data_IF_946013396449
#
_entry.id   IF_946013396449
#
_cell.length_a   1.000
_cell.length_b   1.000
_cell.length_c   1.000
_cell.angle_alpha   90.00
_cell.angle_beta   90.00
_cell.angle_gamma   90.00
#
_symmetry.space_group_name_H-M   'P 1'
#
loop_
_entity.id
_entity.type
_entity.pdbx_description
1 polymer ?
#
# COMPACT_ATOMS: atom_id res chain seq x y z
N UNK A 1 78.14 20.26 7.75
CA UNK A 1 76.88 20.43 6.58
C UNK A 1 77.46 19.63 5.55
N UNK A 2 76.48 19.29 4.73
CA UNK A 2 76.06 18.51 3.58
C UNK A 2 76.15 16.98 4.26
N UNK A 3 75.13 16.62 4.47
CA UNK A 3 74.33 15.13 4.34
C UNK A 3 74.57 14.53 2.76
N UNK A 4 75.08 13.07 2.28
CA UNK A 4 75.48 12.78 1.37
C UNK A 4 74.00 12.41 0.30
N UNK A 5 73.84 12.09 -0.81
CA UNK A 5 72.65 11.85 -1.92
C UNK A 5 73.14 10.39 -2.35
N UNK A 6 71.51 9.67 -1.70
CA UNK A 6 72.11 8.28 -2.09
C UNK A 6 70.59 7.65 -2.57
N UNK A 7 70.24 7.13 -3.70
CA UNK A 7 69.34 5.88 -3.92
C UNK A 7 67.82 6.42 -3.71
N UNK A 8 67.14 6.90 -4.64
CA UNK A 8 65.50 7.17 -4.58
C UNK A 8 65.31 6.67 -6.42
N UNK A 9 65.06 5.05 -6.58
CA UNK A 9 64.36 4.49 -7.78
C UNK A 9 64.13 3.43 -7.23
N UNK A 10 62.85 3.30 -7.04
CA UNK A 10 61.78 1.80 -6.88
C UNK A 10 61.42 1.33 -5.82
N UNK A 11 59.77 1.64 -6.04
CA UNK A 11 59.16 0.46 -4.99
C UNK A 11 58.59 1.41 -3.61
N UNK A 12 57.36 2.60 -4.44
CA UNK A 12 56.25 1.47 -3.94
C UNK A 12 54.96 2.99 -4.22
N UNK A 13 54.36 2.47 -5.51
CA UNK A 13 53.24 3.36 -5.46
C UNK A 13 52.44 2.72 -4.66
N UNK A 14 51.98 3.51 -3.08
CA UNK A 14 51.11 3.57 -2.21
C UNK A 14 50.21 4.84 -2.96
N UNK A 15 49.18 4.40 -3.86
CA UNK A 15 48.19 5.09 -3.57
C UNK A 15 47.43 6.15 -2.96
N UNK A 16 47.54 6.99 -3.40
CA UNK A 16 46.85 8.24 -2.80
C UNK A 16 45.19 7.81 -3.03
N UNK A 17 45.28 7.01 -1.92
CA UNK A 17 43.73 6.20 -1.87
C UNK A 17 43.15 7.20 -0.58
N UNK A 18 43.29 8.28 -0.89
CA UNK A 18 41.93 9.12 -0.20
C UNK A 18 40.85 8.38 -1.00
N UNK A 19 40.18 7.50 -0.31
CA UNK A 19 39.09 7.02 -0.48
C UNK A 19 37.78 8.36 -0.40
N UNK A 20 37.63 8.59 -1.56
CA UNK A 20 36.71 9.42 -1.72
C UNK A 20 35.45 8.32 -1.14
N UNK A 21 35.06 8.62 0.14
CA UNK A 21 33.36 8.04 0.60
C UNK A 21 32.68 8.95 -0.40
N UNK A 22 32.31 8.34 -1.56
CA UNK A 22 30.67 8.88 -2.17
C UNK A 22 30.22 8.58 -1.10
N UNK A 23 29.75 9.03 -0.23
CA UNK A 23 28.65 9.42 0.36
C UNK A 23 27.64 8.91 -0.83
N UNK A 24 27.02 7.77 -1.20
CA UNK A 24 25.98 7.55 -2.18
C UNK A 24 24.98 7.91 -1.44
N UNK A 25 24.74 8.97 -2.29
CA UNK A 25 23.20 10.22 -2.03
C UNK A 25 22.00 9.33 -2.13
N UNK A 26 21.34 9.07 -0.82
CA UNK A 26 19.94 8.18 -0.80
C UNK A 26 19.13 8.90 -2.07
N UNK A 27 18.81 7.67 -2.75
CA UNK A 27 18.09 8.47 -3.83
C UNK A 27 16.84 8.83 -3.47
N UNK A 28 16.88 10.47 -3.31
CA UNK A 28 15.87 11.43 -3.20
C UNK A 28 14.78 11.25 -3.74
N UNK A 29 14.74 10.93 -5.26
CA UNK A 29 14.01 11.55 -6.43
C UNK A 29 13.13 9.68 -6.66
N UNK A 30 11.59 10.13 -6.62
CA UNK A 30 11.07 9.24 -7.06
C UNK A 30 10.23 8.39 -5.64
N UNK A 31 10.32 9.19 -4.91
CA UNK A 31 10.42 8.41 -3.21
C UNK A 31 10.05 10.24 -2.37
N UNK A 32 10.15 11.29 -3.27
CA UNK A 32 10.19 12.84 -2.63
C UNK A 32 8.64 12.52 -1.66
N UNK A 33 7.44 12.35 -2.39
CA UNK A 33 6.12 12.40 -2.11
C UNK A 33 6.23 11.91 -0.08
N UNK A 34 6.33 9.99 -0.28
CA UNK A 34 5.98 9.65 1.00
C UNK A 34 6.92 10.32 2.37
N UNK A 35 8.50 10.42 1.97
CA UNK A 35 9.06 10.74 2.80
C UNK A 35 8.64 12.20 3.13
N UNK A 36 8.25 13.47 2.63
CA UNK A 36 7.53 14.58 2.87
C UNK A 36 6.44 14.31 3.30
N UNK A 37 5.06 13.31 3.22
CA UNK A 37 3.89 13.16 4.08
C UNK A 37 4.35 12.81 5.78
N UNK A 38 5.11 11.68 5.46
CA UNK A 38 5.62 11.10 6.73
C UNK A 38 6.63 12.21 7.58
N UNK A 39 7.30 13.12 7.27
CA UNK A 39 8.20 13.83 8.16
C UNK A 39 7.13 15.31 8.16
N UNK A 40 6.46 15.09 7.97
CA UNK A 40 5.17 16.43 7.85
C UNK A 40 3.87 16.40 8.74
N UNK A 41 3.69 14.79 8.63
CA UNK A 41 2.47 14.25 9.77
C UNK A 41 2.83 14.16 11.23
N UNK A 42 4.37 14.11 11.40
CA UNK A 42 5.07 14.15 12.85
C UNK A 42 4.56 15.86 13.34
N UNK A 43 4.16 16.83 13.12
CA UNK A 43 4.20 18.08 13.29
C UNK A 43 2.56 18.16 13.53
N UNK A 44 1.32 17.35 12.81
CA UNK A 44 0.17 17.00 13.85
C UNK A 44 0.00 16.64 14.79
N UNK A 45 0.91 15.65 15.17
CA UNK A 45 0.36 14.91 16.69
C UNK A 45 0.26 15.72 17.52
N UNK A 46 -0.12 15.42 18.85
CA UNK A 46 -0.73 16.00 20.16
C UNK A 46 1.18 15.80 20.86
N UNK A 47 0.98 17.07 21.67
CA UNK A 47 2.10 17.40 22.46
C UNK A 47 3.00 16.47 23.01
N UNK A 48 1.98 15.17 23.80
CA UNK A 48 2.15 14.12 24.37
C UNK A 48 3.07 12.78 23.77
N UNK A 49 2.53 13.19 22.52
CA UNK A 49 3.40 12.06 21.14
C UNK A 49 4.44 12.93 20.68
N UNK A 50 4.60 14.30 20.79
CA UNK A 50 5.14 15.38 19.69
C UNK A 50 6.85 14.77 20.02
N UNK A 51 7.35 14.90 21.01
CA UNK A 51 9.18 14.20 21.62
C UNK A 51 9.68 12.99 21.17
N UNK A 52 8.50 11.74 21.02
CA UNK A 52 9.17 10.79 20.71
C UNK A 52 9.05 11.21 19.23
N UNK A 53 8.13 11.02 18.33
CA UNK A 53 8.22 10.94 16.86
C UNK A 53 9.12 12.11 16.42
N UNK A 54 9.38 13.44 17.03
CA UNK A 54 10.53 14.18 17.00
C UNK A 54 11.87 13.81 16.83
N UNK A 55 12.05 12.93 17.76
CA UNK A 55 13.37 12.56 18.27
C UNK A 55 13.78 11.82 17.18
N UNK A 56 12.83 10.62 16.46
CA UNK A 56 13.15 10.00 15.47
C UNK A 56 12.35 10.64 14.08
N UNK A 57 12.35 11.26 13.97
CA UNK A 57 11.85 11.92 12.49
C UNK A 57 12.31 11.78 11.55
N UNK A 58 13.51 11.39 11.33
CA UNK A 58 14.77 11.25 10.16
C UNK A 58 14.52 9.67 10.04
N UNK A 59 14.52 8.73 11.22
CA UNK A 59 14.30 7.79 10.62
C UNK A 59 12.93 7.05 10.00
N UNK A 60 11.80 7.95 10.29
CA UNK A 60 10.46 7.50 10.06
C UNK A 60 10.51 7.97 8.36
N UNK A 61 10.93 9.39 8.46
CA UNK A 61 11.30 9.91 6.96
C UNK A 61 12.21 9.08 5.92
N UNK A 62 12.84 8.24 6.19
CA UNK A 62 13.67 7.44 5.75
C UNK A 62 13.19 5.82 5.30
N UNK A 63 13.02 5.68 6.17
CA UNK A 63 11.62 3.74 6.43
C UNK A 63 10.31 4.40 6.14
N UNK A 64 9.83 5.33 5.48
CA UNK A 64 9.07 5.76 4.82
C UNK A 64 8.55 5.10 3.18
N UNK A 65 9.65 4.61 2.85
CA UNK A 65 9.59 4.06 1.05
C UNK A 65 9.73 2.47 1.51
N UNK A 66 9.92 2.06 3.10
CA UNK A 66 10.31 0.61 2.87
C UNK A 66 9.29 -0.81 2.14
N UNK A 67 7.99 0.19 2.48
CA UNK A 67 6.84 -0.91 1.38
C UNK A 67 7.12 -1.19 -0.32
N UNK A 68 7.76 -0.29 -0.68
CA UNK A 68 8.00 0.54 -2.08
C UNK A 68 9.38 -0.88 -2.44
N UNK A 69 10.18 -0.74 -1.08
CA UNK A 69 11.45 -1.65 -1.67
C UNK A 69 11.25 -2.97 -1.62
N UNK A 70 10.16 -3.33 -0.91
CA UNK A 70 9.91 -4.72 -0.30
C UNK A 70 9.10 -5.72 -1.57
N UNK A 71 8.78 -4.97 -2.31
CA UNK A 71 7.96 -4.96 -3.68
C UNK A 71 9.13 -6.11 -4.49
N UNK A 72 10.31 -5.98 -4.18
CA UNK A 72 10.99 -6.34 -5.10
C UNK A 72 11.84 -8.00 -4.37
N UNK A 73 11.38 -7.96 -2.97
CA UNK A 73 10.89 -9.26 -2.37
C UNK A 73 10.56 -10.20 -2.58
N UNK A 74 9.10 -9.73 -2.57
CA UNK A 74 7.66 -10.84 -2.28
C UNK A 74 6.46 -10.20 -3.32
N UNK A 75 6.08 -10.82 -3.55
CA UNK A 75 4.55 -10.86 -5.18
C UNK A 75 3.45 -10.06 -3.86
N UNK A 76 3.25 -10.83 -2.27
CA UNK A 76 2.08 -10.36 -1.54
C UNK A 76 2.23 -8.85 -1.00
N UNK A 77 3.69 -8.20 -1.20
CA UNK A 77 3.71 -6.87 -1.11
C UNK A 77 2.76 -5.79 -1.82
N UNK A 78 3.00 -6.28 -3.05
CA UNK A 78 2.65 -5.32 -4.44
C UNK A 78 1.14 -5.14 -4.10
N UNK A 79 0.20 -5.93 -3.85
CA UNK A 79 -1.12 -6.43 -3.82
C UNK A 79 -1.53 -4.94 -2.41
N UNK A 80 -0.96 -4.88 -1.74
CA UNK A 80 -0.56 -3.86 -0.23
C UNK A 80 -0.81 -2.38 -1.16
N UNK A 81 -1.21 -2.19 -2.25
CA UNK A 81 -0.26 -0.55 -2.63
C UNK A 81 -1.40 -0.43 -3.19
N UNK A 82 -2.52 -0.52 -3.58
CA UNK A 82 -3.33 -0.62 -4.21
C UNK A 82 -4.85 -1.40 -3.77
N UNK A 83 -5.92 -0.56 -5.10
CA UNK A 83 -7.05 -1.39 -5.30
C UNK A 83 -7.60 -1.12 -6.42
N UNK A 84 -7.70 -2.06 -7.20
CA UNK A 84 -8.38 -1.99 -9.03
C UNK A 84 -10.03 -1.97 -8.84
N UNK A 85 -10.96 -1.15 -8.27
CA UNK A 85 -12.22 -0.98 -7.57
C UNK A 85 -12.88 -1.26 -8.53
N UNK A 86 -12.58 -0.39 -9.56
CA UNK A 86 -13.40 -0.58 -11.05
C UNK A 86 -13.57 -1.73 -11.40
N UNK A 87 -12.63 -2.61 -11.30
CA UNK A 87 -12.30 -4.10 -11.52
C UNK A 87 -13.52 -4.89 -11.18
N UNK A 88 -14.21 -3.89 -10.42
CA UNK A 88 -15.74 -5.08 -10.08
C UNK A 88 -17.03 -4.50 -10.15
N UNK A 89 -17.07 -3.85 -10.69
CA UNK A 89 -17.97 -2.97 -11.39
C UNK A 89 -18.16 -1.45 -10.94
N UNK A 90 -18.89 -0.83 -12.31
CA UNK A 90 -19.07 0.77 -11.58
C UNK A 90 -20.04 1.17 -10.89
N UNK A 91 -20.10 1.76 -9.85
CA UNK A 91 -21.34 2.55 -8.94
C UNK A 91 -20.85 3.67 -8.42
N UNK A 92 -21.16 4.65 -7.99
CA UNK A 92 -21.23 5.81 -7.35
C UNK A 92 -20.01 5.52 -5.97
N UNK A 93 -20.68 4.50 -4.94
CA UNK A 93 -19.83 4.38 -4.10
C UNK A 93 -19.63 2.52 -3.60
N UNK A 94 -19.57 2.17 -4.75
CA UNK A 94 -18.85 0.58 -5.06
C UNK A 94 -19.58 -0.21 -3.97
N UNK A 95 -20.80 -0.06 -3.28
CA UNK A 95 -21.73 -0.74 -2.37
C UNK A 95 -21.27 -2.20 -2.59
N UNK A 96 -21.39 -3.06 -3.43
CA UNK A 96 -20.87 -4.46 -3.75
C UNK A 96 -19.91 -4.65 -3.75
N UNK A 97 -18.83 -3.61 -3.03
CA UNK A 97 -17.57 -4.33 -2.77
C UNK A 97 -17.48 -4.34 -1.83
N UNK A 98 -17.21 -5.65 -0.62
CA UNK A 98 -17.49 -5.73 0.79
C UNK A 98 -16.00 -5.16 1.53
N UNK A 99 -16.80 -4.72 2.41
CA UNK A 99 -15.78 -3.63 3.52
C UNK A 99 -14.80 -4.02 4.23
N UNK A 100 -15.28 -5.66 4.46
CA UNK A 100 -14.42 -6.53 4.98
C UNK A 100 -13.27 -7.26 4.55
N UNK A 101 -12.57 -7.61 5.05
CA UNK A 101 -11.10 -8.58 4.32
C UNK A 101 -12.10 -10.35 4.24
N UNK A 102 -12.36 -10.77 5.16
CA UNK A 102 -13.16 -11.93 5.28
C UNK A 102 -14.17 -11.83 4.13
N UNK A 103 -14.88 -10.91 3.93
CA UNK A 103 -16.25 -11.10 3.10
C UNK A 103 -16.03 -10.58 1.67
N UNK A 104 -14.88 -9.69 1.27
CA UNK A 104 -14.04 -9.39 0.09
C UNK A 104 -13.36 -10.69 -0.10
N UNK A 105 -12.90 -11.97 0.54
CA UNK A 105 -12.30 -13.37 0.07
C UNK A 105 -13.04 -14.16 -0.51
N UNK A 106 -14.53 -14.48 0.86
CA UNK A 106 -15.15 -15.33 0.26
C UNK A 106 -16.62 -14.82 -0.79
N UNK A 107 -16.48 -13.64 -1.10
CA UNK A 107 -17.48 -13.22 -2.16
C UNK A 107 -16.75 -13.47 -3.69
N UNK A 108 -15.18 -13.82 -3.44
CA UNK A 108 -14.59 -13.66 -5.09
C UNK A 108 -13.73 -15.23 -4.93
N UNK A 109 -13.59 -16.01 -4.16
CA UNK A 109 -12.39 -17.21 -3.91
C UNK A 109 -13.70 -18.08 -4.36
N UNK A 110 -12.84 -19.06 -5.15
CA UNK A 110 -13.05 -20.17 -5.83
C UNK A 110 -13.07 -21.51 -4.43
N UNK A 111 -13.54 -22.49 -3.79
CA UNK A 111 -13.59 -23.72 -3.13
C UNK A 111 -13.70 -24.36 -4.27
N UNK A 112 -12.22 -25.05 -4.41
CA UNK A 112 -11.90 -26.71 -5.05
C UNK A 112 -12.39 -27.42 -4.07
N UNK A 113 -13.15 -28.65 -4.41
CA UNK A 113 -13.63 -29.61 -3.70
C UNK A 113 -12.96 -31.16 -4.91
N UNK A 114 -11.77 -31.51 -4.33
CA UNK A 114 -11.33 -32.40 -5.31
C UNK A 114 -11.80 -33.75 -4.78
N UNK A 115 -11.60 -34.98 -5.48
CA UNK A 115 -12.38 -35.88 -4.89
C UNK A 115 -11.04 -37.14 -4.96
N UNK A 116 -11.55 -38.32 -4.66
CA UNK A 116 -9.90 -39.19 -4.58
C UNK A 116 -9.73 -39.53 -5.87
N UNK A 117 -10.42 -39.69 -6.34
CA UNK A 117 -10.16 -39.63 -7.88
C UNK A 117 -9.88 -38.26 -9.09
N UNK A 118 -9.42 -37.30 -8.02
CA UNK A 118 -8.91 -36.00 -8.44
C UNK A 118 -9.94 -35.25 -9.28
N UNK A 119 -11.04 -35.68 -9.78
CA UNK A 119 -11.96 -34.88 -10.33
C UNK A 119 -11.95 -33.75 -9.10
N UNK A 120 -12.45 -32.46 -9.91
CA UNK A 120 -12.65 -31.28 -9.51
C UNK A 120 -13.91 -30.77 -9.67
N UNK A 121 -14.79 -30.26 -8.57
CA UNK A 121 -16.01 -29.72 -8.35
C UNK A 121 -15.55 -28.29 -7.86
N UNK A 122 -15.54 -27.23 -8.63
CA UNK A 122 -15.60 -25.64 -8.44
C UNK A 122 -16.93 -24.78 -7.70
N UNK A 123 -16.72 -24.32 -6.81
CA UNK A 123 -17.55 -23.83 -5.72
C UNK A 123 -17.42 -22.51 -5.95
N UNK A 124 -18.58 -21.71 -6.26
CA UNK A 124 -18.53 -19.90 -6.28
C UNK A 124 -19.46 -18.73 -5.50
N UNK A 125 -19.30 -18.62 -5.02
CA UNK A 125 -20.52 -16.99 -4.29
C UNK A 125 -21.26 -16.93 -6.01
N UNK A 126 -22.58 -17.10 -5.55
CA UNK A 126 -23.27 -16.51 -6.69
C UNK A 126 -24.10 -15.06 -6.15
N UNK A 127 -24.60 -15.57 -4.76
CA UNK A 127 -25.14 -13.92 -4.29
C UNK A 127 -24.72 -14.31 -2.93
N UNK A 128 -24.61 -13.04 -2.37
CA UNK A 128 -24.95 -12.81 -0.53
C UNK A 128 -26.50 -12.27 -0.19
N UNK A 129 -27.01 -12.53 0.59
CA UNK A 129 -28.27 -12.34 0.97
C UNK A 129 -28.13 -12.01 2.58
N UNK A 130 -27.43 -10.43 2.63
CA UNK A 130 -27.60 -9.93 4.38
C UNK A 130 -28.82 -9.38 4.59
N UNK A 131 -29.78 -10.00 5.60
CA UNK A 131 -30.85 -9.31 6.07
C UNK A 131 -30.66 -8.34 6.92
N UNK A 132 -29.61 -8.40 7.90
CA UNK A 132 -29.01 -7.10 8.29
C UNK A 132 -27.73 -7.05 8.20
N UNK A 133 -27.31 -5.59 7.47
CA UNK A 133 -25.96 -5.29 7.16
C UNK A 133 -25.36 -5.27 8.89
N UNK A 134 -25.48 -4.73 9.45
CA UNK A 134 -25.01 -4.32 10.50
C UNK A 134 -24.27 -5.05 11.66
N UNK A 135 -25.53 -6.66 11.40
CA UNK A 135 -25.43 -8.21 12.11
C UNK A 135 -24.66 -8.90 11.57
N UNK A 136 -23.18 -8.86 11.47
CA UNK A 136 -22.76 -10.19 10.95
C UNK A 136 -22.99 -11.51 10.93
N UNK A 137 -23.39 -11.81 12.03
CA UNK A 137 -23.90 -13.04 12.56
C UNK A 137 -25.58 -13.45 12.35
N UNK A 138 -25.91 -12.54 11.59
CA UNK A 138 -27.56 -12.48 11.57
C UNK A 138 -28.40 -14.61 11.28
N UNK A 139 -28.96 -14.60 11.78
CA UNK A 139 -29.20 -16.10 11.17
C UNK A 139 -30.54 -16.22 10.15
N UNK A 140 -30.72 -14.73 9.54
CA UNK A 140 -31.21 -15.25 8.20
C UNK A 140 -30.74 -14.65 7.13
N UNK A 141 -29.09 -13.98 7.19
CA UNK A 141 -28.38 -13.98 6.09
C UNK A 141 -27.88 -15.00 5.44
N UNK A 142 -28.08 -15.06 4.49
CA UNK A 142 -27.53 -16.16 3.08
C UNK A 142 -26.05 -16.15 2.56
N UNK A 143 -25.42 -17.17 1.86
CA UNK A 143 -24.65 -17.11 0.85
C UNK A 143 -25.30 -18.14 -0.09
N UNK A 144 -25.39 -18.24 -1.27
CA UNK A 144 -25.56 -18.77 -1.89
C UNK A 144 -24.79 -18.85 -3.34
N UNK A 145 -24.26 -20.58 -3.02
CA UNK A 145 -23.08 -20.94 -3.44
C UNK A 145 -23.56 -22.00 -4.90
N UNK A 146 -23.02 -21.38 -5.91
CA UNK A 146 -23.13 -22.59 -7.71
C UNK A 146 -21.66 -23.37 -7.74
N UNK A 147 -21.89 -24.45 -8.14
CA UNK A 147 -20.85 -25.34 -8.11
C UNK A 147 -21.04 -25.27 -10.28
N UNK A 148 -19.65 -25.68 -10.55
CA UNK A 148 -19.13 -26.40 -11.67
C UNK A 148 -20.56 -27.12 -12.48
N UNK A 149 -20.82 -28.63 -11.78
CA UNK A 149 -21.84 -29.15 -12.09
C UNK A 149 -23.16 -28.89 -11.92
N UNK A 150 -23.76 -27.50 -11.62
CA UNK A 150 -24.97 -26.90 -11.79
C UNK A 150 -25.59 -27.10 -10.41
N UNK A 151 -24.77 -27.47 -9.79
CA UNK A 151 -25.82 -27.21 -8.11
C UNK A 151 -25.65 -26.17 -7.47
N UNK A 152 -26.69 -25.88 -7.08
CA UNK A 152 -26.61 -25.20 -5.75
C UNK A 152 -26.69 -25.24 -4.74
N UNK A 153 -25.86 -24.56 -3.73
CA UNK A 153 -26.28 -24.69 -2.16
C UNK A 153 -26.36 -23.51 -1.81
N UNK A 154 -27.43 -23.14 -0.16
CA UNK A 154 -27.45 -22.22 0.73
C UNK A 154 -27.07 -22.75 1.53
N UNK A 155 -26.15 -21.67 1.88
CA UNK A 155 -25.86 -21.67 3.41
C UNK A 155 -26.12 -20.76 4.45
N UNK A 156 -25.93 -20.79 5.97
CA UNK A 156 -25.78 -19.22 6.65
C UNK A 156 -24.69 -18.78 6.76
N UNK A 157 -24.27 -17.33 6.52
CA UNK A 157 -23.62 -16.62 5.90
C UNK A 157 -22.68 -16.40 7.59
N UNK A 158 -23.10 -16.23 8.55
CA UNK A 158 -22.45 -16.51 9.60
C UNK A 158 -21.31 -17.59 9.55
N UNK A 159 -22.18 -18.64 9.38
CA UNK A 159 -21.53 -20.16 9.39
C UNK A 159 -20.59 -19.91 8.51
N UNK A 160 -20.63 -19.97 7.31
CA UNK A 160 -19.67 -19.75 6.61
C UNK A 160 -18.64 -18.39 6.88
N UNK A 161 -19.19 -17.51 6.94
CA UNK A 161 -17.65 -16.18 7.57
C UNK A 161 -17.01 -17.58 8.77
N UNK A 162 -17.64 -18.06 9.95
CA UNK A 162 -16.76 -18.42 10.83
C UNK A 162 -15.82 -19.80 10.43
N UNK A 163 -16.49 -20.52 8.67
CA UNK A 163 -15.73 -21.31 8.06
C UNK A 163 -14.04 -20.76 7.91
N UNK A 164 -14.19 -19.61 6.86
CA UNK A 164 -13.66 -18.85 6.66
C UNK A 164 -12.21 -18.11 7.57
N UNK A 165 -12.90 -17.75 8.43
CA UNK A 165 -12.11 -16.97 9.75
C UNK A 165 -11.46 -18.35 10.50
N UNK A 166 -12.07 -19.68 11.03
CA UNK A 166 -11.11 -20.38 11.23
C UNK A 166 -10.65 -21.08 10.61
N UNK A 167 -10.59 -21.51 9.68
CA UNK A 167 -9.77 -22.83 8.32
C UNK A 167 -8.86 -22.45 7.65
N UNK A 168 -9.57 -20.91 6.49
CA UNK A 168 -8.74 -20.33 5.75
C UNK A 168 -7.40 -19.59 5.73
N UNK A 169 -7.90 -18.26 6.48
CA UNK A 169 -7.39 -16.99 7.07
C UNK A 169 -6.31 -17.65 7.67
N UNK A 170 -6.14 -18.73 8.58
CA UNK A 170 -4.92 -18.77 9.03
C UNK A 170 -3.85 -20.17 8.11
N UNK A 171 -4.17 -20.18 7.22
CA UNK A 171 -3.01 -20.62 6.20
C UNK A 171 -3.17 -19.67 4.82
N UNK A 172 -3.43 -18.50 4.70
CA UNK A 172 -4.12 -17.91 3.63
C UNK A 172 -2.51 -17.41 2.48
N UNK A 173 -1.19 -17.79 3.83
CA UNK A 173 0.19 -16.76 3.27
C UNK A 173 0.84 -18.36 2.74
N UNK A 174 0.03 -19.56 3.07
CA UNK A 174 0.67 -20.60 2.62
C UNK A 174 0.75 -21.07 0.63
N UNK A 175 1.58 -21.98 0.58
CA UNK A 175 1.91 -22.02 -0.86
C UNK A 175 0.74 -22.65 -1.93
N UNK A 176 0.17 -23.28 -0.79
CA UNK A 176 -1.35 -23.80 -1.36
C UNK A 176 -2.50 -23.70 -0.22
N UNK A 177 -3.70 -23.12 0.17
CA UNK A 177 -4.51 -22.71 0.79
C UNK A 177 -5.08 -24.36 0.69
N UNK A 178 -5.09 -25.33 1.41
CA UNK A 178 -5.90 -26.97 1.85
C UNK A 178 -6.42 -26.17 3.14
N UNK A 179 -7.95 -26.72 2.96
CA UNK A 179 -8.78 -26.70 4.07
C UNK A 179 -9.45 -28.28 4.59
N UNK A 180 -9.69 -28.40 5.95
CA UNK A 180 -10.30 -30.26 6.12
C UNK A 180 -11.30 -29.91 5.20
N UNK A 181 -11.85 -31.23 5.16
CA UNK A 181 -13.31 -31.44 4.52
C UNK A 181 -13.95 -31.57 5.19
N UNK A 182 -13.65 -31.92 6.72
CA UNK A 182 -14.89 -32.05 8.15
C UNK A 182 -15.30 -30.48 7.98
N UNK A 183 -14.48 -29.29 8.47
CA UNK A 183 -14.57 -28.14 8.36
C UNK A 183 -15.91 -27.58 7.22
N UNK A 184 -15.29 -28.08 6.01
CA UNK A 184 -16.75 -27.52 5.21
C UNK A 184 -17.70 -28.31 5.18
N UNK A 185 -17.82 -29.56 5.61
CA UNK A 185 -18.99 -30.72 5.63
C UNK A 185 -20.02 -29.82 7.08
N UNK A 186 -19.21 -29.15 7.88
CA UNK A 186 -19.61 -28.74 9.27
C UNK A 186 -20.64 -27.48 8.56
N UNK A 187 -20.31 -26.81 7.56
CA UNK A 187 -21.03 -25.68 6.97
C UNK A 187 -22.22 -26.23 5.97
N UNK A 188 -22.31 -27.57 5.19
CA UNK A 188 -22.87 -27.89 4.90
C UNK A 188 -23.31 -28.20 3.42
N UNK A 189 -21.54 -28.40 3.15
CA UNK A 189 -21.08 -28.57 2.33
C UNK A 189 -21.38 -29.89 1.47
N UNK A 190 -21.64 -30.53 0.29
CA UNK A 190 -21.21 -31.72 -0.02
C UNK A 190 -20.42 -32.18 -0.61
N UNK A 191 -19.56 -32.87 0.57
CA UNK A 191 -18.41 -33.49 0.25
C UNK A 191 -18.58 -35.00 -0.05
N UNK A 192 -17.74 -35.29 -1.25
CA UNK A 192 -17.63 -36.63 -1.40
C UNK A 192 -17.25 -38.04 0.01
N UNK A 193 -17.61 -39.33 -0.32
CA UNK A 193 -16.94 -39.94 0.66
C UNK A 193 -16.25 -40.83 0.34
N UNK A 194 -15.35 -40.80 1.42
CA UNK A 194 -13.92 -41.14 1.39
C UNK A 194 -13.12 -40.45 1.73
N UNK A 195 -13.14 -38.82 1.19
CA UNK A 195 -12.21 -37.84 2.25
C UNK A 195 -11.96 -37.43 0.67
N UNK A 196 -11.32 -35.61 0.28
CA UNK A 196 -11.07 -34.93 -0.41
C UNK A 196 -10.06 -34.29 -0.05
N UNK A 197 -9.19 -33.37 -0.94
CA UNK A 197 -8.40 -32.25 -0.56
C UNK A 197 -9.21 -31.07 -1.12
N UNK A 198 -9.82 -30.10 -0.36
CA UNK A 198 -10.05 -28.69 -0.18
C UNK A 198 -9.24 -27.71 -0.79
N UNK A 199 -9.22 -27.50 -2.18
CA UNK A 199 -7.93 -26.53 -1.99
C UNK A 199 -8.78 -24.80 -2.09
N UNK A 200 -8.52 -23.68 -2.03
CA UNK A 200 -9.17 -21.70 -2.58
C UNK A 200 -8.66 -21.44 -3.52
N UNK A 201 -8.95 -20.95 -4.00
CA UNK A 201 -8.61 -19.81 -5.02
C UNK A 201 -8.53 -18.97 -4.88
N UNK A 202 -8.10 -17.68 -4.39
CA UNK A 202 -8.29 -16.44 -4.33
C UNK A 202 -8.04 -15.77 -5.37
N UNK A 203 -9.44 -15.28 -5.61
CA UNK A 203 -9.64 -14.75 -7.21
C UNK A 203 -9.87 -13.00 -6.84
N UNK A 204 -9.71 -12.00 -5.67
CA UNK A 204 -9.51 -11.17 -5.23
C UNK A 204 -8.53 -10.09 -5.12
N UNK A 205 -7.41 -10.31 -4.23
CA UNK A 205 -6.16 -9.95 -3.59
C UNK A 205 -5.47 -9.83 -5.22
N UNK A 206 -5.35 -10.24 -6.27
CA UNK A 206 -4.74 -9.98 -7.28
C UNK A 206 -5.30 -8.26 -7.84
N UNK A 207 -6.23 -7.99 -7.38
CA UNK A 207 -6.43 -6.58 -7.82
C UNK A 207 -6.20 -5.36 -6.53
N UNK A 208 -5.55 -6.09 -5.83
CA UNK A 208 -5.43 -5.06 -4.77
C UNK A 208 -6.00 -5.03 -3.08
N UNK A 209 -5.50 -4.87 -2.36
CA UNK A 209 -6.52 -5.30 -0.71
C UNK A 209 -5.62 -3.73 0.15
N UNK A 210 -5.22 -2.63 -0.39
CA UNK A 210 -4.88 -1.24 0.06
C UNK A 210 -6.16 -1.06 1.59
N UNK A 211 -7.46 -0.98 1.09
CA UNK A 211 -8.46 -0.70 3.00
C UNK A 211 -8.45 -1.60 3.94
N UNK A 212 -8.16 -3.24 2.94
CA UNK A 212 -7.95 -4.34 4.22
C UNK A 212 -6.94 -3.93 4.62
N UNK A 213 -5.58 -3.53 4.05
CA UNK A 213 -4.12 -3.85 5.08
C UNK A 213 -3.89 -2.49 5.86
N UNK A 214 -4.45 -0.72 5.21
CA UNK A 214 -4.90 -0.24 6.37
C UNK A 214 -5.28 -0.74 7.55
N UNK A 215 -6.51 -1.01 7.51
CA UNK A 215 -7.34 -1.80 8.71
C UNK A 215 -6.09 -2.30 9.35
N UNK A 216 -6.04 -3.41 9.05
CA UNK A 216 -5.47 -4.05 9.70
C UNK A 216 -3.70 -3.58 9.85
N UNK A 217 -3.17 -2.74 9.30
CA UNK A 217 -2.26 -2.10 9.97
C UNK A 217 -2.32 -1.11 11.26
N UNK A 218 -3.89 -0.81 10.98
CA UNK A 218 -4.10 0.40 12.19
C UNK A 218 -3.78 -0.51 13.24
N UNK A 219 -4.75 -1.64 13.39
CA UNK A 219 -4.89 -2.72 14.32
C UNK A 219 -3.53 -3.14 15.11
N UNK A 220 -2.53 -3.13 14.60
CA UNK A 220 -1.16 -3.83 14.65
C UNK A 220 -0.43 -2.19 15.25
N UNK A 221 -0.34 -1.34 15.21
CA UNK A 221 -0.26 -0.08 15.55
C UNK A 221 -0.72 0.45 17.17
N UNK A 222 -2.19 -0.34 16.99
CA UNK A 222 -2.98 0.37 18.06
C UNK A 222 -2.36 -0.85 19.09
N UNK A 223 -1.88 -1.88 18.78
CA UNK A 223 -1.26 -3.13 19.93
C UNK A 223 -0.05 -3.08 19.96
N UNK A 224 1.09 -2.35 19.04
CA UNK A 224 2.03 -1.89 19.34
C UNK A 224 2.43 -0.86 20.36
N UNK A 225 1.66 0.37 20.25
CA UNK A 225 1.41 1.27 21.35
C UNK A 225 0.80 0.52 23.06
N UNK A 226 0.39 0.06 22.69
CA UNK A 226 -1.00 -0.96 23.99
C UNK A 226 0.61 -1.85 24.44
N UNK A 227 1.34 -2.38 23.62
CA UNK A 227 2.69 -3.17 23.97
C UNK A 227 4.00 -2.23 24.29
N UNK A 228 3.65 -1.21 24.52
CA UNK A 228 4.82 -0.33 24.90
C UNK A 228 6.18 -0.54 24.13
N UNK A 229 5.94 -1.13 22.78
CA UNK A 229 7.08 -1.69 21.95
C UNK A 229 7.62 -0.39 20.59
N UNK A 230 8.45 0.38 21.57
CA UNK A 230 9.01 1.65 20.46
C UNK A 230 9.71 1.05 19.32
N UNK A 231 10.18 0.07 19.28
CA UNK A 231 10.92 -0.35 17.96
C UNK A 231 9.44 -0.35 16.56
N UNK A 232 8.56 -1.12 17.04
CA UNK A 232 7.39 -1.34 16.45
C UNK A 232 6.92 -0.57 16.16
N UNK A 233 6.36 0.32 17.08
CA UNK A 233 5.86 1.88 16.48
C UNK A 233 6.47 2.62 15.51
N UNK A 234 7.93 2.57 15.76
CA UNK A 234 8.28 3.33 14.43
C UNK A 234 8.40 2.88 13.28
N UNK A 235 8.17 1.51 12.81
CA UNK A 235 8.38 0.60 12.04
C UNK A 235 7.22 0.77 11.06
N UNK A 236 5.68 0.66 11.97
CA UNK A 236 4.72 0.12 11.77
C UNK A 236 4.38 1.61 11.29
N UNK A 237 4.41 2.75 12.11
CA UNK A 237 4.18 4.09 11.60
C UNK A 237 4.20 4.34 10.48
N UNK A 238 5.41 4.14 10.10
CA UNK A 238 6.41 5.08 8.99
C UNK A 238 5.85 4.23 7.60
N UNK A 239 5.53 2.87 7.35
CA UNK A 239 5.40 2.06 6.70
C UNK A 239 3.86 2.35 6.75
N UNK A 240 2.85 2.23 7.98
CA UNK A 240 1.22 2.94 7.67
C UNK A 240 1.65 4.05 7.10
N UNK A 241 1.84 5.45 6.79
CA UNK A 241 2.89 6.28 6.48
C UNK A 241 2.64 6.34 5.03
N UNK A 242 3.56 5.34 4.35
CA UNK A 242 3.53 4.88 2.65
C UNK A 242 1.69 4.39 2.70
N UNK A 243 1.41 3.50 3.01
CA UNK A 243 0.09 3.13 2.56
C UNK A 243 -1.16 3.95 2.51
N UNK A 244 -1.13 5.09 3.78
CA UNK A 244 -2.15 6.29 3.75
C UNK A 244 -1.66 7.40 2.68
N UNK A 245 -0.10 7.04 1.78
CA UNK A 245 -0.26 7.70 0.48
C UNK A 245 -0.53 7.44 -0.68
N UNK A 246 -0.45 6.05 -0.50
CA UNK A 246 -1.45 5.58 -1.84
C UNK A 246 -2.37 5.59 -1.70
N UNK A 247 -3.37 5.20 -0.93
CA UNK A 247 -4.60 5.33 -0.49
C UNK A 247 -5.25 6.87 -1.15
N UNK A 248 -4.33 7.99 -1.11
CA UNK A 248 -4.36 9.33 -1.21
C UNK A 248 -4.71 9.67 -3.01
N UNK A 249 -3.50 8.65 -3.82
CA UNK A 249 -3.24 8.64 -5.01
C UNK A 249 -4.68 8.25 -5.91
N UNK A 250 -5.27 8.73 -6.44
CA UNK A 250 -5.97 8.40 -7.53
C UNK A 250 -5.96 7.42 -8.52
N UNK A 251 -5.16 7.00 -9.07
CA UNK A 251 -4.18 6.28 -9.66
C UNK A 251 -3.95 4.78 -8.97
N UNK A 252 -3.78 4.81 -7.76
CA UNK A 252 -4.00 3.54 -6.95
C UNK A 252 -5.06 3.15 -7.06
N UNK A 253 -6.64 3.37 -7.39
CA UNK A 253 -7.35 3.00 -7.03
C UNK A 253 -8.20 2.20 -8.43
N UNK A 254 -7.56 1.85 -9.64
CA UNK A 254 -8.07 2.18 -11.03
C UNK A 254 -7.59 0.80 -11.43
N UNK A 255 -7.81 0.05 -12.67
CA UNK A 255 -7.27 -0.76 -13.07
C UNK A 255 -6.19 0.12 -14.31
N UNK A 256 -6.95 1.24 -14.58
CA UNK A 256 -6.21 2.03 -15.56
C UNK A 256 -5.10 3.44 -14.90
N UNK A 257 -4.81 2.57 -13.42
CA UNK A 257 -3.48 3.13 -12.93
C UNK A 257 -2.19 4.12 -13.86
N UNK A 258 -1.76 3.43 -14.60
CA UNK A 258 -0.71 3.96 -15.47
C UNK A 258 -1.19 4.42 -17.00
N UNK A 259 -2.59 4.62 -16.82
CA UNK A 259 -3.11 5.20 -18.48
C UNK A 259 -3.10 4.63 -19.58
N UNK A 260 -2.97 3.51 -19.56
CA UNK A 260 -2.61 2.58 -20.18
C UNK A 260 -3.90 1.73 -21.16
N UNK A 261 -4.86 1.80 -20.13
CA UNK A 261 -6.36 1.58 -21.19
C UNK A 261 -6.62 2.93 -22.09
N UNK A 262 -6.46 4.11 -21.97
CA UNK A 262 -6.32 5.08 -22.68
C UNK A 262 -5.49 5.57 -23.77
N UNK A 263 -3.96 5.18 -23.40
CA UNK A 263 -3.17 6.03 -23.88
C UNK A 263 -2.01 6.85 -23.55
N UNK A 264 -2.03 6.90 -22.64
CA UNK A 264 -1.81 7.88 -21.40
C UNK A 264 -0.34 7.16 -20.42
N UNK A 265 0.24 6.22 -21.03
CA UNK A 265 0.99 5.66 -20.25
C UNK A 265 2.44 6.55 -19.70
N UNK A 266 2.82 6.67 -18.50
CA UNK A 266 3.10 7.39 -17.56
C UNK A 266 2.70 7.99 -16.75
N UNK A 267 1.20 8.09 -16.55
CA UNK A 267 0.67 9.31 -15.93
C UNK A 267 0.72 9.13 -14.29
N UNK A 268 1.25 7.84 -14.26
CA UNK A 268 1.14 7.17 -12.81
C UNK A 268 2.15 7.90 -11.96
N UNK A 269 3.63 8.02 -12.89
CA UNK A 269 4.38 8.90 -12.18
C UNK A 269 4.96 10.17 -12.32
N UNK A 270 4.25 10.75 -13.24
CA UNK A 270 3.52 11.65 -13.59
C UNK A 270 2.42 12.87 -12.45
N UNK A 271 1.75 12.05 -11.70
CA UNK A 271 0.78 12.19 -10.46
C UNK A 271 1.72 12.42 -9.25
N UNK A 272 2.15 11.46 -9.11
CA UNK A 272 2.73 10.97 -7.90
C UNK A 272 4.09 11.17 -7.32
N UNK A 273 4.93 11.54 -8.73
CA UNK A 273 6.45 11.85 -8.37
C UNK A 273 6.66 13.29 -8.94
N UNK A 274 6.28 13.59 -10.60
CA UNK A 274 7.14 14.26 -11.11
C UNK A 274 6.39 15.76 -10.35
N UNK A 275 5.03 15.76 -10.67
CA UNK A 275 3.83 17.30 -10.00
C UNK A 275 4.55 17.74 -8.82
N UNK A 276 4.47 16.66 -7.08
CA UNK A 276 5.33 17.21 -6.07
C UNK A 276 6.54 17.45 -6.16
N UNK A 277 7.36 16.68 -7.18
CA UNK A 277 8.85 16.84 -7.11
C UNK A 277 8.80 18.52 -7.81
N UNK A 278 8.41 18.87 -8.31
CA UNK A 278 8.76 20.06 -9.03
C UNK A 278 8.08 21.08 -8.24
N UNK A 279 6.81 21.30 -7.70
CA UNK A 279 5.92 22.39 -7.26
C UNK A 279 6.08 21.86 -5.50
N UNK A 280 6.02 20.95 -4.81
CA UNK A 280 5.50 20.84 -3.62
C UNK A 280 6.24 21.94 -1.84
N UNK A 281 7.27 22.07 -2.53
CA UNK A 281 8.24 22.31 -1.39
C UNK A 281 8.00 24.19 -1.55
N UNK A 282 7.30 24.52 -3.33
CA UNK A 282 7.88 26.08 -3.94
C UNK A 282 6.33 26.77 -3.53
N UNK A 283 5.48 25.66 -4.00
CA UNK A 283 4.31 26.20 -3.32
C UNK A 283 3.38 25.55 -3.22
N UNK A 284 3.46 24.91 -2.37
CA UNK A 284 2.34 24.37 -1.53
C UNK A 284 1.87 24.32 -0.17
N UNK A 285 1.05 25.09 0.55
CA UNK A 285 0.90 25.15 1.70
C UNK A 285 0.92 23.99 2.82
N UNK A 286 1.66 23.57 3.67
CA UNK A 286 1.97 22.73 4.11
C UNK A 286 0.88 22.72 5.78
N UNK A 287 0.19 23.87 6.02
CA UNK A 287 -0.81 24.03 7.15
C UNK A 287 -1.68 23.37 7.25
N UNK A 288 -2.05 21.81 8.13
CA UNK A 288 -3.26 21.19 8.02
C UNK A 288 -3.50 21.14 9.17
N UNK A 289 -3.25 21.68 10.35
CA UNK A 289 -3.59 21.54 12.06
C UNK A 289 -3.26 20.10 12.54
N UNK A 290 -4.07 20.13 13.72
CA UNK A 290 -3.71 18.77 14.36
C UNK A 290 -4.62 17.54 14.23
N UNK A 291 -4.03 16.87 14.29
CA UNK A 291 -4.16 15.27 13.97
C UNK A 291 -5.79 15.18 15.05
N UNK A 292 -6.67 14.53 14.20
CA UNK A 292 -7.60 14.15 14.74
C UNK A 292 -8.15 12.39 14.95
N UNK A 293 -8.79 12.42 16.24
CA UNK A 293 -9.17 10.95 16.32
C UNK A 293 -10.25 10.36 15.40
N UNK A 294 -10.38 9.24 14.56
CA UNK A 294 -10.84 8.38 14.13
C UNK A 294 -12.28 7.73 14.26
N UNK A 295 -13.18 7.79 14.36
CA UNK A 295 -13.97 7.26 15.30
C UNK A 295 -14.09 5.51 14.70
N UNK A 296 -14.34 5.05 13.21
CA UNK A 296 -14.52 4.36 12.67
C UNK A 296 -13.23 4.03 11.38
N UNK A 297 -11.94 3.44 11.88
CA UNK A 297 -11.09 3.00 10.96
C UNK A 297 -11.44 2.81 9.76
N UNK A 298 -12.69 1.50 9.77
CA UNK A 298 -12.95 0.98 8.53
C UNK A 298 -13.48 1.87 7.54
N UNK A 299 -14.30 2.38 7.95
CA UNK A 299 -15.29 3.84 7.22
C UNK A 299 -14.67 4.96 6.86
N UNK A 300 -13.26 5.23 7.78
CA UNK A 300 -12.56 6.27 7.42
C UNK A 300 -11.51 5.88 6.27
N UNK A 301 -11.08 4.78 5.92
CA UNK A 301 -10.09 3.90 5.06
C UNK A 301 -10.77 4.09 3.91
N UNK A 302 -12.04 3.76 3.69
CA UNK A 302 -12.95 3.27 2.70
C UNK A 302 -13.27 4.76 1.63
N UNK A 303 -13.32 5.64 3.07
CA UNK A 303 -14.26 7.52 2.24
C UNK A 303 -12.67 7.48 1.78
N UNK A 304 -11.42 7.39 2.03
CA UNK A 304 -10.19 8.08 1.56
C UNK A 304 -10.22 7.43 -0.12
N UNK A 305 -10.31 5.81 0.07
CA UNK A 305 -10.26 5.25 -1.50
C UNK A 305 -11.76 5.68 -2.39
N UNK A 306 -12.52 5.96 -2.38
CA UNK A 306 -13.73 6.24 -2.58
C UNK A 306 -13.23 7.50 -3.34
N UNK A 307 -13.27 8.63 -2.21
CA UNK A 307 -12.58 10.23 -2.70
C UNK A 307 -11.97 10.24 -3.43
N UNK A 308 -10.66 9.38 -3.23
CA UNK A 308 -9.09 8.88 -4.26
C UNK A 308 -10.34 8.73 -5.92
N UNK A 309 -10.83 7.38 -5.89
CA UNK A 309 -11.20 6.92 -7.08
C UNK A 309 -11.81 7.59 -7.85
N UNK A 310 -13.11 9.15 -6.97
CA UNK A 310 -14.27 10.08 -7.76
C UNK A 310 -12.91 10.66 -8.20
N UNK A 311 -11.67 10.85 -8.14
CA UNK A 311 -10.79 11.86 -9.32
C UNK A 311 -10.60 11.22 -10.48
N UNK A 312 -10.24 9.77 -10.59
CA UNK A 312 -9.81 9.27 -11.46
C UNK A 312 -9.73 9.97 -12.94
N UNK A 313 -11.47 10.25 -13.34
CA UNK A 313 -11.79 11.16 -14.40
C UNK A 313 -11.04 12.14 -14.86
N UNK A 314 -10.80 13.05 -13.25
CA UNK A 314 -10.65 13.96 -13.46
C UNK A 314 -9.16 14.06 -13.80
N UNK A 315 -8.02 13.26 -13.43
CA UNK A 315 -6.84 13.26 -14.20
C UNK A 315 -6.51 12.58 -15.07
N UNK A 316 -7.55 11.54 -15.63
CA UNK A 316 -6.82 11.32 -17.23
C UNK A 316 -7.83 11.90 -17.95
N UNK A 317 -9.01 12.39 -18.22
CA UNK A 317 -9.58 13.46 -18.39
C UNK A 317 -8.83 14.94 -18.98
N UNK A 318 -8.03 15.30 -17.85
CA UNK A 318 -7.73 16.39 -17.92
C UNK A 318 -6.31 16.49 -18.59
N UNK A 319 -5.23 15.24 -18.07
CA UNK A 319 -4.16 15.05 -19.02
C UNK A 319 -4.37 14.92 -20.53
N UNK A 320 -5.42 13.97 -20.85
CA UNK A 320 -5.38 13.72 -22.31
C UNK A 320 -6.08 14.90 -22.85
N UNK A 321 -6.91 15.69 -22.51
CA UNK A 321 -7.22 17.26 -22.68
C UNK A 321 -5.80 17.97 -23.33
N UNK A 322 -4.95 18.14 -22.53
CA UNK A 322 -3.85 19.13 -22.29
C UNK A 322 -2.98 18.72 -23.77
N UNK A 323 -3.04 17.08 -23.29
CA UNK A 323 -2.18 16.26 -24.36
C UNK A 323 -2.65 17.00 -26.13
N UNK A 324 -4.23 16.95 -25.93
CA UNK A 324 -4.29 17.04 -27.40
C UNK A 324 -4.14 18.09 -27.89
N UNK A 325 -3.74 19.49 -26.60
CA UNK A 325 -4.25 20.86 -27.09
C UNK A 325 -2.59 21.45 -26.87
N UNK A 326 -1.82 20.85 -26.02
CA UNK A 326 -0.65 21.50 -26.31
C UNK A 326 0.02 21.44 -27.07
N UNK A 327 1.66 21.84 -27.48
CA UNK A 327 2.85 21.82 -28.49
C UNK A 327 3.28 20.00 -27.82
N UNK A 328 3.48 19.18 -29.46
CA UNK A 328 3.50 17.92 -28.95
C UNK A 328 5.20 18.23 -28.58
N UNK A 329 6.42 18.95 -29.57
CA UNK A 329 7.50 19.37 -29.28
C UNK A 329 8.08 19.53 -27.37
N UNK A 330 6.61 20.43 -27.02
CA UNK A 330 7.06 20.98 -25.60
C UNK A 330 6.21 20.05 -24.45
N UNK A 331 5.87 19.07 -24.83
CA UNK A 331 4.99 18.19 -23.64
C UNK A 331 5.96 17.31 -23.03
N UNK A 332 7.06 16.86 -23.57
CA UNK A 332 8.18 15.62 -22.48
C UNK A 332 10.04 16.27 -23.28
N UNK A 333 10.61 15.57 -22.02
CA UNK A 333 11.54 16.21 -22.28
C UNK A 333 12.85 15.25 -21.29
N UNK A 334 14.20 14.69 -21.77
CA UNK A 334 14.70 13.67 -21.42
C UNK A 334 15.29 14.22 -19.84
N UNK A 335 15.38 13.66 -18.76
CA UNK A 335 15.50 13.87 -17.97
C UNK A 335 16.53 12.58 -16.94
N UNK A 336 17.36 13.18 -15.65
CA UNK A 336 17.96 12.20 -15.48
C UNK A 336 17.30 11.19 -13.62
N UNK A 337 17.28 10.68 -14.12
CA UNK A 337 16.21 10.02 -12.76
C UNK A 337 17.32 8.64 -12.12
N UNK A 338 17.94 8.67 -10.75
CA UNK A 338 18.42 7.31 -10.41
C UNK A 338 19.76 6.96 -11.27
N UNK A 339 20.43 8.23 -11.53
CA UNK A 339 21.63 7.69 -12.68
C UNK A 339 21.27 7.15 -14.05
N UNK A 340 19.55 7.09 -14.66
CA UNK A 340 19.32 6.58 -15.51
C UNK A 340 18.60 7.66 -16.23
N UNK A 341 18.73 8.30 -17.82
CA UNK A 341 17.79 9.09 -18.23
C UNK A 341 16.70 8.03 -18.69
N UNK A 342 15.71 9.14 -18.48
CA UNK A 342 14.36 8.78 -18.53
C UNK A 342 13.70 9.84 -19.57
N UNK A 343 12.49 9.43 -19.93
CA UNK A 343 11.37 10.30 -21.15
C UNK A 343 10.26 10.78 -19.99
N UNK A 344 10.07 12.19 -19.38
CA UNK A 344 9.27 12.77 -18.72
C UNK A 344 8.54 13.87 -19.20
N UNK A 345 7.64 13.86 -18.57
CA UNK A 345 6.68 15.55 -18.66
C UNK A 345 7.42 16.68 -18.16
N UNK A 346 7.85 17.62 -19.53
CA UNK A 346 8.09 18.90 -19.25
C UNK A 346 7.63 19.71 -17.76
N UNK A 347 8.46 20.72 -17.60
CA UNK A 347 8.10 21.50 -16.24
C UNK A 347 6.95 22.39 -16.71
N UNK A 348 7.14 22.77 -18.07
CA UNK A 348 5.74 23.91 -18.64
C UNK A 348 4.42 23.38 -18.57
N UNK A 349 4.73 21.84 -19.41
CA UNK A 349 3.58 20.76 -19.40
C UNK A 349 2.99 20.38 -17.90
N UNK A 350 3.59 20.13 -17.04
CA UNK A 350 3.53 19.72 -16.00
C UNK A 350 2.94 20.63 -14.67
N UNK A 351 3.67 22.21 -15.42
CA UNK A 351 2.53 23.67 -14.49
C UNK A 351 1.34 23.46 -15.27
N UNK A 352 1.22 23.24 -16.49
CA UNK A 352 -0.36 23.82 -17.81
C UNK A 352 -0.92 22.66 -16.71
N UNK A 353 -0.88 21.62 -16.93
CA UNK A 353 -1.68 20.11 -16.49
C UNK A 353 -1.99 20.43 -14.92
N UNK A 354 -0.92 21.02 -13.71
CA UNK A 354 -1.88 21.44 -12.29
C UNK A 354 -2.45 22.44 -12.52
N UNK A 355 -2.62 23.51 -12.94
CA UNK A 355 -3.21 24.55 -13.37
C UNK A 355 -4.43 24.01 -13.70
N UNK A 356 -4.61 23.08 -14.76
CA UNK A 356 -5.70 22.82 -15.09
C UNK A 356 -6.47 22.03 -13.97
N UNK A 357 -5.60 21.27 -12.74
CA UNK A 357 -6.13 20.47 -11.93
C UNK A 357 -6.67 21.34 -10.62
N UNK A 358 -6.56 22.87 -11.07
CA UNK A 358 -6.82 23.81 -9.89
C UNK A 358 -6.21 23.40 -8.03
N UNK A 359 -5.29 22.70 -8.01
CA UNK A 359 -4.71 22.39 -6.74
C UNK A 359 -5.32 21.31 -6.30
N UNK A 360 -5.52 20.65 -7.10
CA UNK A 360 -6.18 18.81 -6.82
C UNK A 360 -4.99 17.84 -6.12
N UNK A 361 -3.96 18.33 -6.80
CA UNK A 361 -2.21 17.60 -6.05
C UNK A 361 -2.38 17.77 -4.99
N UNK A 362 -2.19 19.11 -4.65
CA UNK A 362 -1.78 19.94 -3.15
C UNK A 362 -2.90 19.55 -2.20
N UNK A 363 -4.22 19.53 -2.45
CA UNK A 363 -5.68 19.09 -1.50
C UNK A 363 -5.50 18.03 -1.38
N UNK A 364 -4.56 16.80 -2.16
CA UNK A 364 -4.67 15.57 -2.04
C UNK A 364 -2.87 15.07 -0.89
N UNK A 365 -2.37 15.72 -0.94
CA UNK A 365 -0.96 15.70 -0.45
C UNK A 365 -1.01 16.77 1.14
N UNK A 366 -2.20 17.30 1.34
CA UNK A 366 -2.62 18.43 2.59
C UNK A 366 -3.55 16.73 3.18
N UNK A 367 -4.48 16.49 2.61
CA UNK A 367 -5.51 15.53 3.44
C UNK A 367 -4.60 14.34 3.68
N UNK A 368 -2.93 13.89 3.40
CA UNK A 368 -2.43 12.65 3.51
C UNK A 368 -1.78 12.94 4.64
N UNK A 369 -1.13 14.05 5.01
CA UNK A 369 -0.61 14.77 6.27
C UNK A 369 -1.21 14.32 6.93
N UNK A 370 -2.27 15.21 6.84
CA UNK A 370 -3.60 15.00 8.37
C UNK A 370 -3.56 13.61 8.77
N UNK A 371 -4.01 12.96 7.38
CA UNK A 371 -4.72 11.51 8.15
C UNK A 371 -3.56 10.76 8.31
N UNK A 372 -2.12 10.59 7.86
CA UNK A 372 -1.62 10.19 8.34
C UNK A 372 -1.12 10.25 10.50
N UNK A 373 -1.11 11.51 10.44
CA UNK A 373 -0.89 12.10 11.88
C UNK A 373 -2.44 11.56 12.57
N UNK A 374 -3.66 11.66 12.18
CA UNK A 374 -4.78 11.09 12.48
C UNK A 374 -4.94 9.62 12.86
N UNK A 375 -4.19 8.86 12.04
CA UNK A 375 -4.05 7.69 11.98
C UNK A 375 -3.56 7.29 13.28
N UNK A 376 -2.44 7.52 13.49
CA UNK A 376 -1.11 7.34 14.48
C UNK A 376 -1.49 8.10 15.95
N UNK A 377 -2.01 8.94 15.98
CA UNK A 377 -3.07 9.45 17.15
C UNK A 377 -3.96 8.96 17.31
N UNK A 378 -4.93 8.23 16.69
CA UNK A 378 -5.81 7.42 17.20
C UNK A 378 -5.45 5.92 17.28
N UNK A 379 -4.63 5.14 16.88
CA UNK A 379 -3.98 4.22 17.73
C UNK A 379 -3.65 4.19 18.88
N UNK A 380 -2.82 5.45 19.06
CA UNK A 380 -2.05 5.46 20.63
C UNK A 380 -3.64 6.10 21.41
N UNK A 381 -4.30 6.74 21.62
CA UNK A 381 -5.54 6.82 22.01
C UNK A 381 -6.08 5.80 22.53
N UNK A 382 -6.37 5.26 21.17
CA UNK A 382 -7.17 3.94 21.34
C UNK A 382 -6.01 2.50 22.43
N UNK A 383 -5.37 2.50 22.33
CA UNK A 383 -4.03 2.21 22.74
C UNK A 383 -4.21 2.37 24.51
N UNK A 384 -4.67 3.53 24.70
CA UNK A 384 -4.69 3.91 26.42
C UNK A 384 -3.56 4.86 26.42
N UNK A 385 -3.44 5.57 25.56
CA UNK A 385 -2.40 6.59 25.48
C UNK A 385 -1.03 6.64 26.47
N UNK A 386 -0.85 5.68 26.07
CA UNK A 386 0.86 5.65 26.76
C UNK A 386 2.06 6.40 27.06
N UNK A 387 2.67 6.76 27.91
CA UNK A 387 3.36 7.80 28.12
C UNK A 387 5.05 7.57 27.27
N UNK A 388 4.69 8.00 25.84
CA UNK A 388 5.99 7.77 24.64
C UNK A 388 7.22 8.52 25.25
N UNK A 389 7.20 8.77 26.38
CA UNK A 389 8.51 9.67 26.54
C UNK A 389 9.74 8.89 27.67
N UNK A 390 8.71 7.68 27.89
CA UNK A 390 9.49 6.45 28.44
C UNK A 390 9.88 5.20 27.56
N UNK A 391 9.82 5.57 26.47
CA UNK A 391 10.19 4.72 25.62
C UNK A 391 11.09 5.55 24.98
N UNK A 392 12.19 4.05 24.13
CA UNK A 392 13.13 4.31 23.92
C UNK A 392 13.36 3.14 22.77
N UNK A 393 13.57 3.25 21.37
CA UNK A 393 13.69 2.16 20.66
C UNK A 393 15.62 2.00 20.68
N UNK A 394 15.41 0.52 20.38
CA UNK A 394 16.62 0.13 20.21
C UNK A 394 17.54 0.32 19.04
N UNK A 395 19.09 1.27 19.99
CA UNK A 395 20.06 1.12 18.57
C UNK A 395 19.87 0.64 17.71
N UNK A 396 19.84 -0.48 18.03
CA UNK A 396 19.93 -1.36 16.84
C UNK A 396 19.33 -1.26 15.63
N UNK A 397 18.11 -0.70 15.76
CA UNK A 397 17.02 -0.20 14.74
C UNK A 397 17.15 0.60 13.64
N UNK A 398 18.84 1.48 14.43
CA UNK A 398 19.16 2.66 13.18
C UNK A 398 20.37 1.98 12.78
N UNK A 399 20.97 0.96 13.09
CA UNK A 399 21.83 0.24 12.02
C UNK A 399 20.95 0.00 10.67
N UNK A 400 21.93 0.93 9.67
CA UNK A 400 21.44 0.68 8.47
C UNK A 400 20.84 -0.87 7.85
N UNK A 401 19.95 -1.63 7.64
CA UNK A 401 20.07 -2.46 7.10
C UNK A 401 20.08 -2.59 5.41
N UNK A 402 21.40 -2.98 4.95
CA UNK A 402 21.36 -2.81 3.70
C UNK A 402 21.22 -4.09 2.81
N UNK A 403 20.29 -4.52 3.23
CA UNK A 403 19.30 -5.55 2.65
C UNK A 403 18.16 -5.84 1.64
N UNK A 404 17.54 -4.56 2.06
CA UNK A 404 16.14 -3.64 1.20
C UNK A 404 17.06 -2.90 0.02
N UNK A 405 17.92 -2.02 0.22
CA UNK A 405 19.16 -1.72 -0.47
C UNK A 405 19.78 -2.14 -1.75
N UNK A 406 20.22 -3.44 -1.02
CA UNK A 406 20.45 -4.08 -1.92
C UNK A 406 19.24 -5.48 -2.83
N UNK A 407 18.42 -5.18 -2.32
CA UNK A 407 17.14 -5.88 -2.73
C UNK A 407 16.53 -5.55 -4.19
N UNK A 408 16.92 -3.86 -4.36
CA UNK A 408 16.45 -2.38 -5.25
C UNK A 408 17.67 -3.02 -6.59
N UNK A 409 18.88 -3.78 -6.44
CA UNK A 409 20.02 -3.23 -6.97
C UNK A 409 20.16 -4.81 -7.95
N UNK A 410 19.33 -5.92 -7.28
CA UNK A 410 19.18 -7.08 -8.50
C UNK A 410 18.08 -7.48 -8.93
N UNK A 411 16.94 -6.91 -8.54
CA UNK A 411 15.75 -7.81 -9.07
C UNK A 411 14.42 -6.81 -10.21
N UNK A 412 13.37 -7.27 -10.51
CA UNK A 412 12.37 -7.05 -10.98
C UNK A 412 11.45 -6.98 -10.27
N UNK A 413 10.85 -5.63 -10.39
CA UNK A 413 9.26 -5.58 -9.02
C UNK A 413 8.43 -6.81 -9.23
N UNK A 414 8.24 -7.49 -8.07
CA UNK A 414 7.27 -8.50 -8.06
C UNK A 414 5.92 -7.95 -8.00
N UNK A 415 4.61 -8.67 -9.06
CA UNK A 415 3.53 -7.63 -8.43
C UNK A 415 2.90 -6.70 -10.52
N UNK A 416 2.23 -6.01 -9.90
CA UNK A 416 1.84 -4.97 -11.39
C UNK A 416 3.18 -4.36 -11.25
N UNK A 417 3.50 -3.79 -12.49
CA UNK A 417 5.02 -3.36 -13.22
C UNK A 417 4.56 -1.52 -12.84
N UNK A 418 4.72 -0.73 -12.33
CA UNK A 418 4.90 0.33 -12.29
C UNK A 418 5.71 1.07 -13.27
N UNK A 419 5.59 1.17 -14.56
CA UNK A 419 6.58 2.09 -15.36
C UNK A 419 6.33 3.34 -15.12
#
# INVERSE_FOLDING_TARGET
MRFTTTFFVTLFLALIAFSAWTIAEDPQWGFFGHRRLNRLAVFTLDQEMMPFFRANIEWITDHAVDPDKRRYATKHEAVRHYIDIDHWGVSENFEHVPRRWTDALLWKADLLVIDSSNDTVTWKVDAINQADPDYLFDNDSRVILRSSAGKTLEVQLGSYRSFWIRNVLPVYYEDELVVSSDSLRAVGFPVPEGGGKISVRDNFSGYGILPYHLEQMHRRITNAFAEENADKILRLCAEMGHYVGDAHVPLHTTENYNGQMTGQTGIHAFWESRIPELFADDTYDYFVGKAEYIENPREYYWDVILKSHSLVDSVLRTEQRLRDTYPSDQQMVFDERLGRTIKTQSAEFAAAWDKEMQGMVEERFRATIKSIGSVWYTCWVDAGQPDLNRLSPDPVLYAKTDTLDQALKGGKIKGRIHE
#
